data_IF_565804070577
#
_entry.id   IF_565804070577
#
_cell.length_a   1.000
_cell.length_b   1.000
_cell.length_c   1.000
_cell.angle_alpha   90.00
_cell.angle_beta   90.00
_cell.angle_gamma   90.00
#
_symmetry.space_group_name_H-M   'P 1'
#
loop_
_entity.id
_entity.type
_entity.pdbx_description
1 polymer ?
#
# COMPACT_ATOMS: atom_id res chain seq x y z
N UNK A 1 10.95 17.36 -1.71
CA UNK A 1 10.86 16.37 -2.73
C UNK A 1 11.22 15.00 -2.17
N UNK A 2 9.73 14.14 -2.38
CA UNK A 2 9.39 12.93 -1.90
C UNK A 2 10.41 12.00 -2.19
N UNK A 3 11.29 10.92 -1.46
CA UNK A 3 12.32 10.22 -1.18
C UNK A 3 11.35 8.75 -1.95
N UNK A 4 10.68 8.72 -0.75
CA UNK A 4 9.75 7.39 -0.74
C UNK A 4 8.68 7.22 -0.85
N UNK A 5 7.56 6.36 -1.37
CA UNK A 5 6.15 6.02 -1.05
C UNK A 5 6.05 5.06 0.14
N UNK A 6 5.53 4.86 1.26
CA UNK A 6 5.39 4.13 2.65
C UNK A 6 4.21 3.66 2.16
N UNK A 7 3.64 2.73 1.69
CA UNK A 7 1.89 1.53 1.94
C UNK A 7 2.19 1.12 3.58
N UNK A 8 1.30 1.99 4.21
CA UNK A 8 0.70 1.37 5.23
C UNK A 8 0.00 0.07 5.41
N UNK A 9 -0.24 -1.46 5.55
CA UNK A 9 -1.32 -2.11 5.05
C UNK A 9 -2.36 -1.72 5.91
N UNK A 10 -3.25 -2.37 5.48
CA UNK A 10 -4.64 -2.59 6.25
C UNK A 10 -4.65 -2.97 7.00
N UNK A 11 -4.25 -4.13 7.49
CA UNK A 11 -3.70 -5.06 8.81
C UNK A 11 -3.15 -4.23 10.13
N UNK A 12 -2.25 -2.82 9.54
CA UNK A 12 -1.96 -2.13 10.56
C UNK A 12 -2.76 -1.42 11.04
N UNK A 13 -3.95 -0.85 10.64
CA UNK A 13 -5.08 -0.12 11.13
C UNK A 13 -5.96 -0.53 12.07
N UNK A 14 -6.02 0.25 13.47
CA UNK A 14 -5.99 2.20 13.36
C UNK A 14 -4.59 1.93 14.16
N UNK A 15 -3.89 1.14 15.20
CA UNK A 15 -3.41 1.82 15.83
C UNK A 15 -2.01 2.29 15.52
N UNK A 16 -1.14 0.65 14.41
CA UNK A 16 -0.17 1.11 14.20
C UNK A 16 0.41 2.00 12.65
N UNK A 17 -0.66 1.77 12.11
CA UNK A 17 -1.03 2.87 10.80
C UNK A 17 -0.34 4.39 11.37
N UNK A 18 -1.40 5.13 12.86
CA UNK A 18 -1.20 6.18 13.10
C UNK A 18 -0.04 6.21 13.65
N UNK A 19 0.32 5.91 14.83
CA UNK A 19 1.87 6.24 14.70
C UNK A 19 3.22 5.79 14.02
N UNK A 20 2.90 4.69 12.89
CA UNK A 20 4.26 5.15 11.70
C UNK A 20 3.57 6.33 11.07
N UNK A 21 2.44 6.78 10.64
CA UNK A 21 2.27 7.74 9.78
C UNK A 21 3.27 9.28 11.23
N UNK A 22 3.06 9.45 12.27
CA UNK A 22 3.48 10.24 12.79
C UNK A 22 5.51 10.26 12.91
N UNK A 23 5.34 9.07 13.11
CA UNK A 23 7.02 8.35 12.71
C UNK A 23 7.66 9.04 11.58
N UNK A 24 6.74 9.39 10.08
CA UNK A 24 7.20 9.31 8.74
C UNK A 24 7.43 11.44 9.35
N UNK A 25 7.12 11.69 9.85
CA UNK A 25 7.22 13.18 9.69
C UNK A 25 8.93 13.46 9.44
N UNK A 26 8.90 14.40 8.46
CA UNK A 26 10.11 14.61 8.04
C UNK A 26 11.16 13.73 7.33
N UNK A 27 10.53 12.64 6.82
CA UNK A 27 11.20 11.35 6.03
C UNK A 27 10.95 11.69 4.58
N UNK A 28 10.57 12.67 4.25
CA UNK A 28 10.17 13.15 2.56
C UNK A 28 9.81 11.98 2.24
N UNK A 29 8.70 11.23 2.94
CA UNK A 29 7.72 10.54 2.74
C UNK A 29 6.21 10.40 2.06
N UNK A 30 5.57 10.07 1.24
CA UNK A 30 4.63 10.18 0.93
C UNK A 30 3.69 8.60 1.50
N UNK A 31 2.79 8.45 1.74
CA UNK A 31 1.89 7.44 2.49
C UNK A 31 0.55 7.29 1.78
N UNK A 32 0.57 6.03 1.41
CA UNK A 32 -0.60 5.02 0.71
C UNK A 32 -0.85 4.18 1.46
N UNK A 33 -2.34 4.13 2.20
CA UNK A 33 -3.12 3.28 2.97
C UNK A 33 -3.54 2.22 2.53
N UNK A 34 -3.69 0.93 2.61
CA UNK A 34 -4.49 -0.19 2.63
C UNK A 34 -5.94 -0.31 3.44
N UNK A 35 -7.00 -1.00 2.70
CA UNK A 35 -8.24 -0.64 2.71
C UNK A 35 -8.73 -1.28 4.17
N UNK A 36 -7.83 -1.98 4.68
CA UNK A 36 -8.46 -2.86 6.27
C UNK A 36 -9.26 -3.43 5.90
N UNK A 37 -9.94 -3.35 7.24
CA UNK A 37 -11.35 -4.48 7.78
C UNK A 37 -12.56 -3.82 6.84
N UNK A 38 -12.59 -2.51 6.32
CA UNK A 38 -13.11 -1.93 5.30
C UNK A 38 -12.93 -2.89 4.16
N UNK A 39 -12.19 -3.44 3.13
CA UNK A 39 -11.88 -4.06 2.54
C UNK A 39 -12.01 -5.34 2.45
N UNK A 40 -12.29 -5.88 3.63
CA UNK A 40 -12.29 -7.49 3.92
C UNK A 40 -13.84 -7.14 4.22
N UNK A 41 -14.52 -6.23 4.36
CA UNK A 41 -15.90 -6.25 4.66
C UNK A 41 -16.44 -6.44 3.05
N UNK A 42 -16.24 -5.52 2.13
CA UNK A 42 -16.66 -6.03 1.05
C UNK A 42 -15.93 -7.12 0.07
N UNK A 43 -14.81 -7.92 0.71
CA UNK A 43 -14.98 -9.26 -0.16
C UNK A 43 -15.71 -9.70 0.78
N UNK A 44 -15.88 -10.28 2.03
CA UNK A 44 -16.89 -10.94 3.03
C UNK A 44 -18.49 -10.95 2.15
N UNK A 45 -18.95 -9.49 1.35
CA UNK A 45 -20.03 -9.52 0.98
C UNK A 45 -20.44 -9.70 -0.82
N UNK A 46 -18.78 -9.63 -1.06
CA UNK A 46 -18.30 -10.24 -2.81
C UNK A 46 -18.87 -11.82 -2.36
N UNK A 47 -18.46 -12.51 -1.88
CA UNK A 47 -18.71 -14.05 -1.62
C UNK A 47 -19.76 -14.40 -1.08
N UNK A 48 -20.98 -13.77 -0.64
CA UNK A 48 -22.32 -13.95 -0.56
C UNK A 48 -23.08 -13.31 -1.57
N UNK A 49 -23.15 -11.89 -2.45
CA UNK A 49 -23.81 -11.61 -3.37
C UNK A 49 -23.35 -11.49 -5.00
N UNK A 50 -21.60 -12.04 -4.93
CA UNK A 50 -21.57 -12.34 -6.22
C UNK A 50 -21.07 -10.56 -7.49
N UNK A 51 -20.97 -9.94 -6.56
CA UNK A 51 -20.59 -8.42 -7.02
C UNK A 51 -19.85 -8.29 -8.58
N UNK A 52 -19.82 -7.86 -9.12
CA UNK A 52 -18.89 -7.10 -10.66
C UNK A 52 -17.47 -7.25 -10.13
N UNK A 53 -16.61 -7.03 -10.85
CA UNK A 53 -15.22 -6.96 -10.71
C UNK A 53 -14.97 -5.86 -10.77
N UNK A 54 -16.12 -4.80 -11.69
CA UNK A 54 -15.83 -3.47 -11.54
C UNK A 54 -16.44 -2.61 -10.34
N UNK A 55 -17.16 -3.00 -9.40
CA UNK A 55 -17.87 -2.95 -8.18
C UNK A 55 -16.97 -2.99 -6.80
N UNK A 56 -16.35 -3.89 -7.03
CA UNK A 56 -15.42 -4.94 -5.94
C UNK A 56 -14.40 -3.82 -6.11
N UNK A 57 -13.16 -3.45 -6.87
CA UNK A 57 -12.37 -2.78 -7.33
C UNK A 57 -12.63 -1.14 -6.90
N UNK A 58 -13.98 -1.03 -7.33
CA UNK A 58 -13.48 0.42 -6.84
C UNK A 58 -13.50 1.08 -5.79
N UNK A 59 -15.02 -0.26 -4.96
CA UNK A 59 -15.32 0.07 -3.30
C UNK A 59 -14.36 -0.34 -2.70
N UNK A 60 -13.35 -1.24 -3.11
CA UNK A 60 -12.46 -1.24 -2.50
C UNK A 60 -10.91 -0.52 -2.39
N UNK A 61 -10.91 0.48 -3.21
CA UNK A 61 -10.02 1.57 -3.21
C UNK A 61 -10.51 2.81 -2.71
N UNK A 62 -11.70 3.09 -2.63
CA UNK A 62 -12.35 3.69 -1.84
C UNK A 62 -12.03 3.50 -0.11
N UNK A 63 -12.25 2.16 0.33
CA UNK A 63 -11.92 1.69 1.75
C UNK A 63 -10.40 2.30 1.77
N UNK A 64 -9.24 2.23 0.94
CA UNK A 64 -8.05 3.03 1.05
C UNK A 64 -8.31 4.55 1.54
N UNK A 65 -9.32 5.32 0.76
CA UNK A 65 -9.42 6.65 1.27
C UNK A 65 -10.15 7.20 2.41
N UNK A 66 -10.70 6.16 2.53
CA UNK A 66 -11.69 6.20 4.50
C UNK A 66 -10.15 5.76 5.60
N UNK A 67 -9.54 4.84 4.95
CA UNK A 67 -8.53 4.70 6.06
C UNK A 67 -7.33 5.82 6.40
N UNK A 68 -7.48 6.29 4.98
CA UNK A 68 -6.12 7.54 4.90
C UNK A 68 -6.73 8.84 5.90
N UNK A 69 -7.97 8.84 5.67
CA UNK A 69 -8.79 9.86 6.16
C UNK A 69 -8.91 10.05 7.50
N UNK A 70 -9.25 8.97 7.86
CA UNK A 70 -8.83 8.55 9.48
C UNK A 70 -7.65 8.64 10.24
N UNK A 71 -6.60 7.97 9.55
CA UNK A 71 -5.21 8.59 9.87
C UNK A 71 -4.93 9.41 10.46
N UNK A 72 -5.26 10.63 9.03
CA UNK A 72 -5.05 12.17 8.51
C UNK A 72 -5.66 12.76 9.90
N UNK A 73 -6.80 12.24 10.63
CA UNK A 73 -7.40 13.21 11.77
C UNK A 73 -6.76 12.80 13.07
N UNK A 74 -5.92 11.82 12.99
CA UNK A 74 -5.31 11.66 14.21
C UNK A 74 -3.91 12.28 14.56
N UNK A 75 -3.61 12.70 13.18
CA UNK A 75 -1.65 13.08 13.10
C UNK A 75 -1.76 14.46 12.56
N UNK A 76 -1.13 15.16 13.12
CA UNK A 76 -1.07 16.95 12.80
C UNK A 76 -0.12 17.53 11.94
N UNK A 77 0.83 16.24 11.85
CA UNK A 77 1.95 16.24 10.77
C UNK A 77 1.73 15.76 9.57
N UNK A 78 0.34 15.41 9.23
CA UNK A 78 -0.11 14.86 8.15
C UNK A 78 -0.94 15.78 6.97
N UNK A 79 -1.03 15.52 5.99
CA UNK A 79 -2.79 16.50 4.59
C UNK A 79 -2.84 15.49 4.05
N UNK A 80 -3.75 15.57 3.47
CA UNK A 80 -4.52 15.00 2.05
C UNK A 80 -4.00 15.79 1.12
N UNK A 81 -3.80 14.48 -0.30
CA UNK A 81 -3.24 14.93 -1.04
C UNK A 81 -4.11 14.41 -2.22
N UNK A 82 -4.79 14.99 -2.86
CA UNK A 82 -5.44 14.04 -4.19
C UNK A 82 -4.99 14.32 -5.90
N UNK A 83 -3.75 14.86 -5.96
CA UNK A 83 -2.94 14.64 -6.89
C UNK A 83 -1.37 14.57 -6.34
N UNK A 84 -0.83 13.85 -7.85
CA UNK A 84 0.29 13.76 -7.81
C UNK A 84 0.98 15.31 -6.95
N UNK A 85 1.05 16.47 -7.75
CA UNK A 85 1.42 17.94 -7.61
C UNK A 85 1.05 18.17 -5.98
N UNK A 86 -0.25 18.04 -5.27
CA UNK A 86 -0.78 18.16 -4.19
C UNK A 86 0.14 17.24 -2.99
N UNK A 87 0.74 15.91 -3.61
CA UNK A 87 1.60 15.89 -2.50
C UNK A 87 2.68 15.99 -2.44
N UNK A 88 3.33 16.36 -3.67
CA UNK A 88 5.05 17.14 -3.67
C UNK A 88 4.45 18.83 -2.63
N UNK A 89 3.16 19.68 -2.72
CA UNK A 89 3.06 20.63 -2.59
C UNK A 89 3.11 20.29 -0.68
N UNK A 90 2.18 19.32 -0.57
CA UNK A 90 2.38 19.21 0.97
C UNK A 90 3.56 18.91 1.89
N UNK A 91 4.38 18.16 0.75
CA UNK A 91 6.20 18.11 1.29
C UNK A 91 7.09 19.15 1.54
N UNK A 92 6.15 19.95 0.56
CA UNK A 92 7.49 21.26 0.29
C UNK A 92 6.94 22.43 1.41
N UNK A 93 5.79 22.43 2.29
CA UNK A 93 5.34 23.17 3.01
C UNK A 93 5.57 21.91 4.82
N UNK A 94 6.12 20.87 4.65
CA UNK A 94 6.59 20.20 5.49
C UNK A 94 5.77 19.37 6.29
N UNK A 95 5.17 19.36 5.63
CA UNK A 95 3.44 17.70 5.69
C UNK A 95 4.16 16.76 5.45
N UNK A 96 3.69 15.59 5.76
CA UNK A 96 3.84 13.99 5.17
C UNK A 96 2.29 13.92 4.85
N UNK A 97 2.34 14.00 3.26
CA UNK A 97 1.42 14.03 2.27
C UNK A 97 0.74 12.24 3.07
N UNK A 98 -0.81 11.97 2.43
CA UNK A 98 -1.37 11.08 2.74
C UNK A 98 -2.33 11.12 1.61
N UNK A 99 -2.21 9.98 0.63
CA UNK A 99 -2.41 10.28 -0.92
C UNK A 99 -4.18 9.39 -0.68
N UNK A 100 -4.97 10.06 -1.46
CA UNK A 100 -6.48 9.57 -1.55
C UNK A 100 -6.42 9.62 -2.87
N UNK A 101 -6.45 8.01 -3.29
CA UNK A 101 -5.72 7.60 -4.32
C UNK A 101 -7.53 7.40 -5.45
N UNK A 102 -8.48 7.18 -5.16
CA UNK A 102 -9.70 6.68 -5.56
C UNK A 102 -9.89 7.58 -6.93
N UNK A 103 -9.95 9.01 -6.71
CA UNK A 103 -10.47 9.56 -7.53
C UNK A 103 -9.43 9.81 -8.64
N UNK A 104 -7.68 10.04 -8.42
CA UNK A 104 -6.60 10.02 -9.26
C UNK A 104 -6.88 8.79 -9.74
N UNK A 105 -7.33 7.65 -9.59
CA UNK A 105 -6.90 6.21 -10.51
C UNK A 105 -7.92 6.28 -11.27
N UNK A 106 -8.99 6.63 -11.01
CA UNK A 106 -10.26 6.55 -11.68
C UNK A 106 -9.85 7.45 -13.05
N UNK A 107 -9.48 8.61 -12.85
CA UNK A 107 -8.93 9.26 -13.97
C UNK A 107 -7.66 9.02 -14.96
N UNK A 108 -6.55 8.37 -14.55
CA UNK A 108 -5.65 7.51 -14.97
C UNK A 108 -6.33 5.89 -15.40
N UNK A 109 -6.70 5.20 -14.77
CA UNK A 109 -7.55 3.75 -15.20
C UNK A 109 -5.85 2.55 -15.33
N UNK A 110 -5.42 2.80 -14.44
CA UNK A 110 -4.01 2.13 -15.12
C UNK A 110 -3.94 0.74 -14.87
N UNK A 111 -5.10 0.23 -14.20
CA UNK A 111 -5.39 -1.63 -13.55
C UNK A 111 -6.92 -1.92 -14.10
N UNK A 112 -6.28 -3.39 -14.85
CA UNK A 112 -8.03 -4.41 -15.24
C UNK A 112 -8.62 -4.29 -13.54
N UNK A 113 -9.92 -4.26 -13.32
CA UNK A 113 -10.60 -4.19 -11.94
C UNK A 113 -10.35 -5.54 -11.92
N UNK A 114 -9.65 -6.13 -10.69
CA UNK A 114 -9.13 -7.23 -10.35
C UNK A 114 -9.41 -7.12 -8.67
N UNK A 115 -9.16 -8.15 -8.15
CA UNK A 115 -8.96 -8.34 -6.66
C UNK A 115 -7.25 -8.64 -6.24
N UNK A 116 -6.59 -9.28 -7.41
CA UNK A 116 -5.43 -9.33 -7.76
C UNK A 116 -4.32 -7.80 -7.89
N UNK A 117 -5.50 -6.84 -8.15
CA UNK A 117 -4.98 -5.21 -8.03
C UNK A 117 -4.92 -5.16 -6.02
N UNK A 118 -3.87 -4.88 -5.58
CA UNK A 118 -4.31 -3.92 -4.27
C UNK A 118 -3.68 -2.65 -3.81
N UNK A 119 -3.62 -2.17 -2.57
CA UNK A 119 -2.99 -1.27 -2.13
C UNK A 119 -1.30 -1.21 -2.49
N UNK A 120 -0.97 -2.67 -2.39
CA UNK A 120 0.60 -2.52 -3.29
C UNK A 120 0.99 -2.39 -4.47
N UNK A 121 0.34 -2.70 -5.30
CA UNK A 121 0.16 -2.58 -7.01
C UNK A 121 -0.34 -0.73 -6.94
N UNK A 122 -1.04 -0.20 -6.38
CA UNK A 122 -1.35 0.80 -6.17
C UNK A 122 -0.30 1.89 -5.56
N UNK A 123 0.42 1.62 -4.72
CA UNK A 123 2.03 2.02 -4.37
C UNK A 123 2.68 2.23 -5.45
N UNK A 124 3.22 0.79 -5.77
CA UNK A 124 4.13 0.71 -6.80
C UNK A 124 4.10 1.65 -7.75
N UNK A 125 2.92 2.15 -8.52
CA UNK A 125 2.13 2.67 -9.74
C UNK A 125 2.60 3.94 -9.26
N UNK A 126 2.02 4.47 -8.00
CA UNK A 126 2.63 5.89 -7.78
C UNK A 126 4.11 6.24 -7.40
N UNK A 127 4.67 5.68 -6.85
CA UNK A 127 6.01 5.30 -6.54
C UNK A 127 6.96 5.76 -7.66
N UNK A 128 6.60 5.07 -8.98
CA UNK A 128 7.22 4.56 -10.26
C UNK A 128 6.95 6.05 -10.65
N UNK A 129 5.66 7.23 -10.44
CA UNK A 129 5.12 7.99 -11.54
C UNK A 129 5.80 9.37 -11.22
N UNK A 130 6.74 9.34 -9.58
CA UNK A 130 7.08 10.32 -8.51
C UNK A 130 8.71 10.16 -8.76
N UNK A 131 8.96 8.87 -9.34
CA UNK A 131 10.49 8.34 -8.97
C UNK A 131 10.72 8.39 -7.89
N UNK A 132 10.38 7.99 -7.12
CA UNK A 132 10.62 7.45 -5.36
C UNK A 132 10.78 6.21 -5.31
N UNK A 133 11.51 5.57 -3.87
CA UNK A 133 11.56 4.58 -3.48
C UNK A 133 10.12 4.17 -3.11
N UNK A 134 9.91 1.89 -3.15
CA UNK A 134 8.86 1.94 -2.89
C UNK A 134 9.50 1.35 -0.92
N UNK A 135 8.77 1.26 0.06
CA UNK A 135 8.59 0.83 0.97
C UNK A 135 7.07 -0.08 1.40
N UNK A 136 6.47 -1.26 1.31
CA UNK A 136 5.64 -2.03 1.61
C UNK A 136 5.69 -2.20 3.10
N UNK A 137 5.06 -1.99 4.18
CA UNK A 137 4.86 -2.12 5.51
C UNK A 137 3.46 -2.84 5.99
N UNK A 138 4.06 -4.18 6.40
CA UNK A 138 2.88 -5.16 6.61
C UNK A 138 2.93 -5.63 8.24
N UNK A 139 2.20 -6.23 8.46
CA UNK A 139 2.38 -7.09 9.68
C UNK A 139 2.86 -8.36 9.94
N UNK A 140 3.58 -8.67 9.05
CA UNK A 140 4.76 -10.08 8.71
C UNK A 140 5.79 -9.38 8.64
N UNK A 141 7.01 -9.97 8.72
CA UNK A 141 8.74 -10.14 8.62
C UNK A 141 9.30 -9.49 7.55
N UNK A 142 8.18 -9.84 6.36
CA UNK A 142 8.63 -9.45 5.03
C UNK A 142 8.27 -11.16 4.13
N UNK A 143 8.93 -11.52 2.70
CA UNK A 143 8.47 -12.88 2.55
C UNK A 143 8.63 -13.93 2.82
N UNK A 144 8.16 -14.76 2.51
CA UNK A 144 8.12 -16.26 3.00
C UNK A 144 8.03 -17.25 1.94
N UNK A 145 8.75 -18.17 2.24
CA UNK A 145 8.65 -19.38 1.22
C UNK A 145 7.06 -19.96 1.19
N UNK A 146 5.76 -20.11 2.28
CA UNK A 146 4.72 -19.94 1.97
C UNK A 146 4.16 -19.17 3.52
N UNK A 147 3.02 -19.64 3.39
CA UNK A 147 2.38 -18.62 4.81
C UNK A 147 3.13 -18.69 6.11
N UNK A 148 3.07 -17.66 6.96
CA UNK A 148 4.13 -17.21 7.63
C UNK A 148 4.18 -18.23 9.53
N UNK A 149 2.65 -18.66 9.07
CA UNK A 149 3.06 -19.43 10.50
C UNK A 149 2.66 -21.09 10.03
N UNK A 150 2.50 -21.43 9.16
CA UNK A 150 2.76 -22.71 8.57
C UNK A 150 4.13 -23.73 8.83
N UNK A 151 4.64 -25.10 9.27
CA UNK A 151 5.73 -25.30 9.42
C UNK A 151 6.18 -25.49 8.58
N UNK A 152 7.58 -25.36 8.26
CA UNK A 152 8.64 -25.33 7.33
C UNK A 152 8.52 -24.09 6.42
N UNK A 153 7.45 -23.04 6.58
CA UNK A 153 7.70 -21.58 6.13
C UNK A 153 9.45 -21.19 6.66
N UNK A 154 9.87 -20.10 5.64
CA UNK A 154 11.11 -19.76 5.97
C UNK A 154 11.28 -18.66 5.32
N UNK A 155 11.80 -17.69 6.25
CA UNK A 155 12.11 -16.24 5.96
C UNK A 155 13.04 -15.86 4.62
N UNK A 156 12.70 -15.11 3.45
CA UNK A 156 13.49 -14.61 2.43
C UNK A 156 13.60 -13.04 2.77
N UNK A 157 14.92 -12.95 2.71
CA UNK A 157 15.94 -11.95 3.25
C UNK A 157 16.06 -11.19 1.86
N UNK A 158 15.58 -11.95 0.44
CA UNK A 158 16.28 -10.82 -0.58
C UNK A 158 15.50 -12.22 -1.86
N UNK A 159 14.91 -11.51 -2.52
CA UNK A 159 14.30 -12.12 -3.64
C UNK A 159 14.00 -11.37 -4.86
N UNK A 160 14.23 -11.92 -6.13
CA UNK A 160 14.12 -11.47 -7.72
C UNK A 160 12.41 -11.50 -7.83
N UNK A 161 11.98 -10.29 -8.29
CA UNK A 161 10.19 -10.17 -8.90
C UNK A 161 10.01 -11.63 -10.23
N UNK A 162 11.17 -11.66 -10.91
CA UNK A 162 11.15 -13.11 -11.83
C UNK A 162 10.50 -14.37 -11.00
N UNK A 163 11.37 -14.65 -9.73
CA UNK A 163 10.84 -15.85 -8.75
C UNK A 163 9.59 -15.94 -8.38
N UNK A 164 9.74 -14.24 -7.61
CA UNK A 164 8.32 -14.48 -6.74
C UNK A 164 6.81 -13.95 -7.68
N UNK A 165 6.68 -14.04 -9.15
CA UNK A 165 6.11 -14.59 -9.62
C UNK A 165 5.56 -15.76 -9.98
N UNK A 166 6.37 -16.85 -9.54
CA UNK A 166 5.99 -18.39 -9.02
C UNK A 166 5.00 -18.69 -7.86
N UNK A 167 5.12 -17.69 -6.99
CA UNK A 167 4.35 -17.66 -5.60
C UNK A 167 2.89 -17.81 -5.89
N UNK A 168 2.50 -18.57 -4.96
CA UNK A 168 0.95 -18.27 -5.29
C UNK A 168 0.22 -17.15 -4.23
N UNK A 169 0.97 -17.60 -3.00
CA UNK A 169 0.83 -16.57 -2.31
C UNK A 169 1.62 -15.61 -1.57
N UNK A 170 2.20 -14.52 -0.74
CA UNK A 170 2.73 -14.26 -0.77
C UNK A 170 2.37 -12.69 0.13
N UNK A 171 3.09 -12.12 1.65
CA UNK A 171 2.67 -10.84 1.64
C UNK A 171 2.60 -9.67 1.05
N UNK A 172 2.47 -9.97 -0.02
CA UNK A 172 2.34 -9.06 -1.18
C UNK A 172 1.56 -9.29 -2.06
N UNK A 173 0.48 -8.14 -2.68
CA UNK A 173 -0.70 -8.54 -4.06
C UNK A 173 0.20 -9.26 -4.99
N UNK A 174 -0.24 -10.38 -6.12
CA UNK A 174 -0.61 -10.92 -6.81
C UNK A 174 0.54 -10.17 -8.26
N UNK A 175 -0.36 -8.80 -8.31
CA UNK A 175 0.39 -8.01 -9.51
C UNK A 175 1.29 -7.05 -9.40
N UNK A 176 1.89 -7.38 -8.09
CA UNK A 176 3.12 -6.22 -7.49
C UNK A 176 4.64 -6.66 -8.65
N UNK A 177 4.85 -8.04 -8.22
CA UNK A 177 5.81 -8.57 -8.77
C UNK A 177 6.08 -8.20 -10.47
N UNK A 178 4.91 -8.21 -10.94
CA UNK A 178 5.03 -7.86 -12.53
C UNK A 178 5.21 -6.32 -12.73
N UNK A 179 4.26 -5.18 -11.91
CA UNK A 179 4.41 -3.85 -11.89
C UNK A 179 6.07 -4.04 -11.57
N UNK A 180 6.93 -4.34 -10.56
CA UNK A 180 8.47 -4.20 -10.31
C UNK A 180 9.23 -4.47 -11.35
N UNK A 181 8.85 -5.61 -12.60
CA UNK A 181 9.45 -6.19 -13.58
C UNK A 181 9.55 -4.79 -14.73
N UNK A 182 7.92 -4.78 -14.78
CA UNK A 182 7.75 -3.69 -16.29
C UNK A 182 8.17 -2.43 -15.82
N UNK A 183 8.42 -1.83 -14.73
CA UNK A 183 8.82 -0.15 -14.12
C UNK A 183 10.59 -0.27 -13.91
N UNK A 184 11.28 -1.69 -13.20
CA UNK A 184 12.58 -2.08 -12.96
C UNK A 184 13.10 -1.12 -11.78
N UNK A 185 12.11 -1.40 -10.76
CA UNK A 185 11.99 -1.05 -9.39
C UNK A 185 12.07 -2.13 -8.71
N UNK A 186 12.89 -1.41 -7.11
CA UNK A 186 12.62 -2.50 -6.20
C UNK A 186 11.79 -2.32 -5.37
N UNK A 187 10.98 -3.16 -4.21
CA UNK A 187 10.59 -2.40 -3.01
C UNK A 187 11.03 -3.24 -1.78
N UNK A 188 10.88 -3.02 -0.80
CA UNK A 188 11.22 -3.44 0.48
C UNK A 188 10.03 -3.39 1.25
N UNK A 189 10.14 -5.02 2.12
CA UNK A 189 8.97 -5.11 2.69
C UNK A 189 9.04 -5.54 4.30
N UNK A 190 8.87 -4.69 5.38
CA UNK A 190 8.63 -4.52 6.56
C UNK A 190 7.58 -5.02 7.16
N UNK A 191 7.63 -5.26 8.65
CA UNK A 191 7.24 -5.68 9.63
C UNK A 191 6.87 -4.38 10.43
N UNK A 192 5.70 -3.63 10.46
CA UNK A 192 5.20 -2.31 10.96
C UNK A 192 4.95 -1.79 12.23
N UNK A 193 4.58 -3.60 12.58
CA UNK A 193 4.35 -3.47 14.34
C UNK A 193 5.77 -3.68 15.00
N UNK A 194 6.80 -3.27 14.44
CA UNK A 194 8.43 -2.55 14.62
C UNK A 194 8.53 -1.15 14.03
N UNK A 195 8.32 -0.16 15.14
CA UNK A 195 8.35 1.31 13.81
C UNK A 195 9.74 1.33 13.59
N UNK A 196 10.85 0.51 14.18
CA UNK A 196 12.41 1.32 14.12
C UNK A 196 12.88 0.62 12.43
N UNK A 197 11.92 -0.05 11.95
CA UNK A 197 11.72 -0.92 10.91
C UNK A 197 11.54 -0.29 9.15
N UNK A 198 10.92 0.67 9.81
CA UNK A 198 10.20 2.19 9.21
C UNK A 198 10.93 3.27 9.02
#
# INVERSE_FOLDING_TARGET
IIKQVVKIGGSLFPKYAIELARQLENTNSAIILGGGEFANLIRKYDDEMNFTEEANHWTAIDCMDITAKLVNDKVDSTGLAYTIDEVKELSDDGLTPIFIVSDFLRGEDPFECSWDVTSDSIAAYVAHLINAKLLIVTNVNGIYTQEPREPGSTFIGKIDATTLLTFQESSIDVMLPSLLLEFGSDCYVVNGKFPERV
#
